data_IF_138776311746
#
_entry.id   IF_138776311746
#
_cell.length_a   1.000
_cell.length_b   1.000
_cell.length_c   1.000
_cell.angle_alpha   90.00
_cell.angle_beta   90.00
_cell.angle_gamma   90.00
#
_symmetry.space_group_name_H-M   'P 1'
#
loop_
_entity.id
_entity.type
_entity.pdbx_description
1 polymer ?
#
# COMPACT_ATOMS: atom_id res chain seq x y z
N UNK A 1 2.92 3.55 -8.70
CA UNK A 1 2.17 3.06 -9.01
C UNK A 1 0.82 1.74 -7.90
N UNK A 2 -0.11 2.35 -7.94
CA UNK A 2 -0.91 1.42 -7.07
C UNK A 2 -2.05 0.53 -7.61
N UNK A 3 -2.09 -0.94 -7.36
CA UNK A 3 -2.85 -2.03 -7.22
C UNK A 3 -4.02 -2.50 -5.82
N UNK A 4 -4.89 -2.66 -6.51
CA UNK A 4 -5.71 -3.79 -5.46
C UNK A 4 -6.54 -5.37 -6.25
N UNK A 5 -6.73 -5.91 -5.90
CA UNK A 5 -7.07 -7.48 -5.54
C UNK A 5 -8.87 -7.59 -4.71
N UNK A 6 -9.94 -8.21 -5.54
CA UNK A 6 -11.12 -7.81 -4.53
C UNK A 6 -11.17 -9.85 -4.19
N UNK A 7 -10.06 -10.41 -4.28
CA UNK A 7 -9.72 -11.87 -3.87
C UNK A 7 -9.60 -11.49 -2.27
N UNK A 8 -10.14 -12.76 -1.92
CA UNK A 8 -9.97 -12.77 -0.34
C UNK A 8 -8.37 -14.29 -0.32
N UNK A 9 -7.80 -13.79 0.85
CA UNK A 9 -6.20 -14.92 0.87
C UNK A 9 -5.99 -14.68 2.35
N UNK A 10 -5.98 -16.00 3.02
CA UNK A 10 -5.14 -15.57 4.50
C UNK A 10 -3.83 -14.91 4.43
N UNK A 11 -2.92 -15.13 3.43
CA UNK A 11 -1.79 -15.15 3.61
C UNK A 11 -1.59 -13.56 2.56
N UNK A 12 -2.71 -12.43 2.58
CA UNK A 12 -2.92 -11.49 1.49
C UNK A 12 -1.72 -10.04 2.17
N UNK A 13 -1.15 -10.48 3.42
CA UNK A 13 -0.41 -9.30 3.44
C UNK A 13 1.34 -9.45 2.87
N UNK A 14 1.55 -11.23 2.94
CA UNK A 14 2.63 -11.56 1.78
C UNK A 14 2.45 -11.08 0.71
N UNK A 15 0.88 -11.47 0.26
CA UNK A 15 0.94 -11.40 -1.19
C UNK A 15 1.10 -10.02 -1.80
N UNK A 16 0.53 -9.19 -0.83
CA UNK A 16 0.48 -7.59 -1.22
C UNK A 16 1.91 -7.07 -1.51
N UNK A 17 2.47 -7.42 -0.41
CA UNK A 17 4.24 -7.49 -0.10
C UNK A 17 5.20 -7.97 -1.62
N UNK A 18 4.63 -8.65 -1.70
CA UNK A 18 5.10 -9.46 -3.45
C UNK A 18 5.11 -8.61 -4.42
N UNK A 19 4.03 -8.60 -4.77
CA UNK A 19 3.25 -7.75 -5.82
C UNK A 19 4.19 -6.46 -6.14
N UNK A 20 4.14 -5.95 -4.38
CA UNK A 20 4.11 -4.01 -4.18
C UNK A 20 5.94 -4.35 -4.62
N UNK A 21 6.92 -5.29 -4.17
CA UNK A 21 8.48 -5.34 -4.36
C UNK A 21 8.49 -5.50 -6.11
N UNK A 22 7.27 -6.59 -6.81
CA UNK A 22 7.51 -6.26 -8.65
C UNK A 22 7.20 -5.14 -9.06
N UNK A 23 5.81 -4.73 -8.32
CA UNK A 23 5.44 -3.51 -9.11
C UNK A 23 6.61 -1.89 -8.93
N UNK A 24 7.40 -2.00 -7.77
CA UNK A 24 8.53 -1.43 -7.70
C UNK A 24 10.27 -1.58 -8.75
N UNK A 25 10.00 -3.05 -9.03
CA UNK A 25 11.41 -2.89 -9.88
C UNK A 25 10.33 -3.02 -11.68
N UNK A 26 9.34 -2.16 -12.07
CA UNK A 26 8.90 -1.84 -13.08
C UNK A 26 9.90 -0.49 -13.24
N UNK A 27 10.11 -0.16 -14.29
CA UNK A 27 10.87 1.04 -14.83
C UNK A 27 9.99 2.05 -14.83
N UNK A 28 10.33 3.26 -14.08
CA UNK A 28 10.33 4.67 -13.83
C UNK A 28 9.24 4.79 -12.48
N UNK A 29 8.88 3.33 -11.39
CA UNK A 29 7.83 3.43 -10.40
C UNK A 29 8.58 3.51 -9.31
N UNK A 30 8.62 4.71 -8.62
CA UNK A 30 9.16 5.35 -7.88
C UNK A 30 8.63 4.18 -6.16
N UNK A 31 7.57 4.44 -6.31
CA UNK A 31 6.77 3.95 -5.14
C UNK A 31 5.55 2.83 -5.80
N UNK A 32 4.90 1.94 -4.86
CA UNK A 32 4.17 1.40 -5.39
C UNK A 32 2.61 0.66 -3.99
N UNK A 33 1.92 0.80 -3.74
CA UNK A 33 0.51 0.72 -3.12
C UNK A 33 -0.25 -0.69 -3.23
N UNK A 34 -0.03 -1.99 -2.65
CA UNK A 34 -0.95 -2.95 -2.73
C UNK A 34 -1.84 -3.20 -2.11
N UNK A 35 -3.31 -3.18 -2.02
CA UNK A 35 -3.95 -3.91 -1.30
C UNK A 35 -4.85 -5.04 -1.78
N UNK A 36 -5.29 -5.71 -0.37
CA UNK A 36 -5.83 -6.75 -0.88
C UNK A 36 -6.84 -7.28 0.20
N UNK A 37 -7.61 -8.23 0.66
CA UNK A 37 -8.51 -8.54 2.09
C UNK A 37 -7.64 -10.08 2.49
N UNK A 38 -7.31 -9.68 3.79
CA UNK A 38 -6.80 -10.69 4.55
C UNK A 38 -8.04 -11.58 5.32
N UNK A 39 -7.27 -12.74 6.11
CA UNK A 39 -8.18 -12.67 7.33
C UNK A 39 -9.53 -11.83 7.64
N UNK A 40 -8.92 -10.85 8.43
CA UNK A 40 -10.02 -9.59 9.61
C UNK A 40 -9.80 -8.85 8.53
N UNK A 41 -9.12 -7.84 7.87
CA UNK A 41 -8.72 -6.81 7.07
C UNK A 41 -8.49 -6.71 6.30
N UNK A 42 -8.24 -5.80 5.40
CA UNK A 42 -8.01 -5.16 4.31
C UNK A 42 -6.53 -5.43 4.36
N UNK A 43 -5.51 -5.35 4.05
CA UNK A 43 -3.77 -5.06 4.15
C UNK A 43 -3.14 -4.45 2.90
N UNK A 44 -2.83 -3.29 3.46
CA UNK A 44 -2.14 -2.45 2.34
C UNK A 44 -0.55 -2.68 2.61
N UNK A 45 0.35 -3.10 1.49
CA UNK A 45 1.98 -2.81 1.33
C UNK A 45 1.99 -1.62 0.72
N UNK A 46 3.38 -1.17 1.03
CA UNK A 46 3.78 0.12 0.46
C UNK A 46 5.37 -0.24 0.32
N UNK A 47 6.08 -0.01 -1.36
CA UNK A 47 7.52 0.31 -0.81
C UNK A 47 7.75 1.38 -1.65
N UNK A 48 8.89 2.09 -1.40
CA UNK A 48 9.55 2.86 -2.33
C UNK A 48 11.31 2.54 -2.70
N UNK A 49 11.74 3.88 -3.48
CA UNK A 49 12.75 3.28 -4.04
C UNK A 49 13.70 4.41 -2.90
N UNK A 50 12.85 5.36 -2.11
CA UNK A 50 13.41 6.08 -0.78
C UNK A 50 13.09 8.21 -1.52
N UNK A 51 12.72 8.17 -2.41
CA UNK A 51 12.00 9.22 -2.63
C UNK A 51 10.68 9.99 -2.36
N UNK A 52 9.95 8.42 -1.84
CA UNK A 52 8.41 8.69 -1.48
C UNK A 52 8.72 7.85 0.15
N UNK A 53 7.89 8.71 0.82
CA UNK A 53 7.88 8.34 2.35
C UNK A 53 6.77 7.33 2.55
N UNK A 54 6.96 6.32 1.95
CA UNK A 54 5.93 5.24 2.36
C UNK A 54 5.07 5.14 4.02
N UNK A 55 6.22 5.13 5.18
CA UNK A 55 5.65 4.92 6.43
C UNK A 55 5.08 6.18 7.01
N UNK A 56 5.15 7.72 6.51
CA UNK A 56 4.81 8.99 7.22
C UNK A 56 3.11 8.34 6.02
N UNK A 57 3.02 7.91 5.32
CA UNK A 57 1.29 7.86 3.68
C UNK A 57 0.67 6.84 4.74
N UNK A 58 1.29 5.27 5.13
CA UNK A 58 0.61 4.91 5.80
C UNK A 58 0.49 4.88 7.06
N UNK A 59 1.06 6.02 8.15
CA UNK A 59 0.85 6.51 9.28
C UNK A 59 -0.49 6.88 9.37
N UNK A 60 -0.73 7.93 8.16
CA UNK A 60 -1.61 8.36 8.30
C UNK A 60 -3.38 7.25 8.33
N UNK A 61 -2.83 6.40 7.53
CA UNK A 61 -4.17 5.33 7.63
C UNK A 61 -3.81 4.44 8.99
N UNK A 62 -3.24 4.56 9.93
CA UNK A 62 -3.04 3.79 11.08
C UNK A 62 -1.82 2.36 11.14
N UNK A 63 -1.29 2.71 10.06
CA UNK A 63 0.00 1.61 9.94
C UNK A 63 1.31 1.87 10.38
N UNK A 64 2.17 1.19 10.12
CA UNK A 64 3.81 1.98 9.83
C UNK A 64 4.89 1.02 9.43
N UNK A 65 5.88 1.64 9.74
CA UNK A 65 7.22 0.71 8.88
C UNK A 65 8.11 1.05 9.04
N UNK A 66 8.80 1.40 7.52
CA UNK A 66 10.10 2.29 7.70
C UNK A 66 9.92 3.25 6.37
N UNK A 67 10.74 3.84 5.80
CA UNK A 67 10.70 4.76 4.94
C UNK A 67 10.33 4.48 3.83
N UNK A 68 11.03 3.34 3.30
CA UNK A 68 11.23 2.35 1.87
C UNK A 68 10.09 0.89 1.94
N UNK A 69 9.60 0.73 3.21
CA UNK A 69 8.66 -0.62 3.64
C UNK A 69 8.08 -0.04 4.76
N UNK A 70 6.40 -0.22 4.16
CA UNK A 70 5.50 -0.15 5.03
C UNK A 70 4.22 -0.70 5.05
N UNK A 71 3.56 -0.71 5.99
CA UNK A 71 1.64 -1.64 6.06
C UNK A 71 0.89 -1.03 6.71
N UNK A 72 -0.20 -1.40 6.24
CA UNK A 72 -1.52 -0.85 6.90
C UNK A 72 -2.24 -2.00 6.99
N UNK A 73 -3.40 -1.85 8.10
CA UNK A 73 -5.04 -2.52 8.12
C UNK A 73 -5.67 -1.71 8.04
N UNK A 74 -6.59 -1.71 7.28
CA UNK A 74 -7.86 -0.96 7.51
C UNK A 74 -9.42 -2.01 7.25
N UNK A 75 -10.24 -1.38 7.90
CA UNK A 75 -11.27 -1.93 7.73
C UNK A 75 -12.11 -1.40 6.70
N UNK A 76 -11.74 -1.82 5.37
CA UNK A 76 -12.63 -1.13 4.30
C UNK A 76 -12.36 -1.92 3.70
N UNK A 77 -12.75 -2.20 2.08
CA UNK A 77 -12.65 -3.10 1.18
C UNK A 77 -11.19 -2.69 0.52
N UNK A 78 -10.73 -3.31 -0.35
CA UNK A 78 -8.88 -2.98 -1.43
C UNK A 78 -9.21 -2.14 -2.00
N UNK A 79 -10.73 -1.67 -2.52
CA UNK A 79 -10.72 -0.70 -4.07
C UNK A 79 -10.73 0.85 -2.65
N UNK A 80 -11.40 0.65 -1.67
CA UNK A 80 -11.46 1.87 -1.11
C UNK A 80 -10.18 2.37 -0.31
N UNK A 81 -9.78 0.97 0.21
CA UNK A 81 -8.33 1.67 0.90
C UNK A 81 -7.49 2.23 -0.04
N UNK A 82 -7.29 2.02 -0.99
CA UNK A 82 -6.29 2.20 -2.39
C UNK A 82 -6.93 3.55 -2.51
N UNK A 83 -8.42 3.91 -2.78
CA UNK A 83 -8.66 5.41 -2.52
C UNK A 83 -7.90 6.03 -1.65
N UNK A 84 -8.22 5.33 -0.37
CA UNK A 84 -7.67 6.46 0.94
C UNK A 84 -6.16 6.78 0.70
N UNK A 85 -5.22 5.60 0.05
CA UNK A 85 -4.07 5.87 0.34
C UNK A 85 -3.72 7.13 -0.79
N UNK A 86 -4.33 6.93 -2.03
CA UNK A 86 -4.48 8.50 -2.75
C UNK A 86 -5.01 9.13 -2.38
N UNK A 87 -5.20 9.41 -1.59
CA UNK A 87 -6.45 10.80 -0.89
C UNK A 87 -5.13 11.37 0.07
N UNK A 88 -4.69 10.72 0.75
CA UNK A 88 -3.32 10.64 1.41
C UNK A 88 -2.50 11.70 0.73
N UNK A 89 -2.10 10.56 -0.62
CA UNK A 89 -0.91 11.59 -1.38
C UNK A 89 -1.16 12.77 -2.03
N UNK A 90 -2.93 12.65 -2.19
CA UNK A 90 -2.83 14.03 -2.82
C UNK A 90 -3.08 15.00 -1.56
N UNK A 91 -3.79 15.20 -0.76
CA UNK A 91 -3.55 15.65 0.31
C UNK A 91 -2.25 16.57 1.11
N UNK A 92 -1.37 15.32 0.66
CA UNK A 92 0.01 15.85 1.00
C UNK A 92 0.79 16.54 0.07
N UNK A 93 0.15 16.64 -1.29
CA UNK A 93 0.35 17.15 -2.70
C UNK A 93 1.74 16.47 -3.41
N UNK A 94 1.52 14.90 -3.55
CA UNK A 94 2.43 14.32 -4.10
C UNK A 94 1.91 13.96 -5.03
N UNK A 95 0.79 14.21 -5.81
CA UNK A 95 -0.13 13.71 -6.84
C UNK A 95 -0.66 15.38 -7.44
#
# INVERSE_FOLDING_TARGET
AVAYTKDFDPAMQVLTSQVADELLDMKGVQAAFVAGRGKASTMISGRSMGQVNVQMILEKLGGGGHLTIAGAQLDASPEEAIHQVVRVMRDMKML
#
